data_IF_866098248762
#
_entry.id   IF_866098248762
#
_cell.length_a   1.000
_cell.length_b   1.000
_cell.length_c   1.000
_cell.angle_alpha   90.00
_cell.angle_beta   90.00
_cell.angle_gamma   90.00
#
_symmetry.space_group_name_H-M   'P 1'
#
loop_
_entity.id
_entity.type
_entity.pdbx_description
1 polymer ?
#
# COMPACT_ATOMS: atom_id res chain seq x y z
N UNK A 1 -12.76 6.62 14.76
CA UNK A 1 -12.77 8.04 15.39
C UNK A 1 -11.94 8.98 14.68
N UNK A 2 -11.95 9.92 14.16
CA UNK A 2 -11.80 11.29 14.17
C UNK A 2 -10.71 12.06 15.41
N UNK A 3 -9.70 11.85 15.44
CA UNK A 3 -9.46 13.12 16.14
C UNK A 3 -9.28 14.51 16.16
N UNK A 4 -10.13 15.51 16.40
CA UNK A 4 -10.40 16.37 15.69
C UNK A 4 -9.41 17.40 15.98
N UNK A 5 -8.62 17.32 16.61
CA UNK A 5 -7.34 18.57 17.30
C UNK A 5 -6.01 17.68 17.74
N UNK A 6 -5.18 18.21 17.43
CA UNK A 6 -3.87 17.62 17.54
C UNK A 6 -3.16 17.44 18.87
N UNK A 7 -3.85 18.38 20.08
CA UNK A 7 -3.60 18.73 21.08
C UNK A 7 -1.96 18.37 20.83
N UNK A 8 -1.10 19.09 20.45
CA UNK A 8 0.30 19.21 20.55
C UNK A 8 0.74 18.02 19.93
N UNK A 9 0.16 16.95 19.69
CA UNK A 9 1.20 15.63 19.45
C UNK A 9 0.02 15.08 18.14
N UNK A 10 1.03 15.53 17.22
CA UNK A 10 0.36 15.30 15.79
C UNK A 10 0.35 13.77 15.47
N UNK A 11 1.86 13.23 16.28
CA UNK A 11 2.06 11.91 15.53
C UNK A 11 2.38 10.76 16.76
N UNK A 12 2.55 9.72 16.45
CA UNK A 12 2.46 8.25 17.33
C UNK A 12 4.07 8.63 18.07
N UNK A 13 4.17 8.20 17.09
CA UNK A 13 6.23 8.25 17.16
C UNK A 13 6.73 8.92 15.58
N UNK A 14 7.30 9.93 16.30
CA UNK A 14 8.16 10.85 15.07
C UNK A 14 10.13 10.74 15.64
N UNK A 15 10.34 9.74 14.59
CA UNK A 15 11.90 9.71 14.19
C UNK A 15 12.72 9.52 13.23
N UNK A 16 14.15 9.93 13.44
CA UNK A 16 15.36 9.58 12.29
C UNK A 16 16.42 9.13 12.77
N UNK A 17 15.95 7.83 14.20
CA UNK A 17 16.41 7.15 14.91
C UNK A 17 17.08 6.11 13.46
N UNK A 18 18.21 5.27 13.42
CA UNK A 18 18.73 3.83 13.04
C UNK A 18 18.56 3.06 13.91
N UNK A 19 17.89 1.60 13.46
CA UNK A 19 17.35 0.52 14.87
C UNK A 19 16.26 1.01 15.29
N UNK A 20 15.24 1.61 15.22
CA UNK A 20 13.80 1.98 15.76
C UNK A 20 13.59 0.60 15.68
N UNK A 21 13.15 -0.05 17.20
CA UNK A 21 12.46 -1.37 16.84
C UNK A 21 10.92 -0.59 18.32
N UNK A 22 9.34 -1.39 17.29
CA UNK A 22 8.23 -1.05 17.95
C UNK A 22 7.80 -2.54 18.20
N UNK A 23 7.59 -2.62 19.59
CA UNK A 23 7.01 -3.85 19.47
C UNK A 23 5.41 -4.05 20.54
N UNK A 24 4.41 -4.95 20.08
CA UNK A 24 3.51 -5.74 21.29
C UNK A 24 2.73 -3.92 21.70
N UNK A 25 2.26 -2.84 20.94
CA UNK A 25 1.65 -2.21 21.50
C UNK A 25 0.45 -1.52 20.38
N UNK A 26 -0.39 -0.82 20.91
CA UNK A 26 -1.31 -0.19 19.69
C UNK A 26 -0.68 1.48 20.15
N UNK A 27 -1.24 1.66 18.89
CA UNK A 27 -1.05 3.12 18.12
C UNK A 27 -2.36 3.39 17.90
N UNK A 28 -3.26 4.96 18.15
CA UNK A 28 -4.57 5.27 17.81
C UNK A 28 -5.14 6.19 18.27
N UNK A 29 -5.86 6.55 17.20
CA UNK A 29 -6.46 8.46 16.59
C UNK A 29 -4.93 9.32 16.58
N UNK A 30 -4.39 9.13 16.47
CA UNK A 30 -3.21 10.31 16.35
C UNK A 30 -4.15 11.23 15.17
N UNK A 31 -3.62 12.44 14.88
CA UNK A 31 -4.03 13.68 14.21
C UNK A 31 -3.39 13.25 13.05
N UNK A 32 -2.36 12.46 12.97
CA UNK A 32 -1.99 13.17 11.25
C UNK A 32 -1.44 11.57 11.59
N UNK A 33 0.14 10.93 11.45
CA UNK A 33 0.50 9.51 11.50
C UNK A 33 0.28 8.56 12.63
N UNK A 34 0.72 7.43 12.59
CA UNK A 34 0.95 6.53 13.74
C UNK A 34 2.29 6.76 13.68
N UNK A 35 3.50 6.25 12.57
CA UNK A 35 4.96 6.44 12.93
C UNK A 35 5.27 7.24 11.84
N UNK A 36 6.43 8.30 12.09
CA UNK A 36 6.91 9.23 11.25
C UNK A 36 8.31 8.95 11.04
N UNK A 37 8.99 8.40 10.19
CA UNK A 37 10.34 8.01 9.84
C UNK A 37 11.21 9.02 8.87
N UNK A 38 11.86 9.69 9.41
CA UNK A 38 12.97 10.77 8.64
C UNK A 38 13.90 10.54 8.05
N UNK A 39 14.68 11.33 7.32
CA UNK A 39 16.29 10.70 6.50
C UNK A 39 17.19 11.08 7.92
N UNK A 40 17.76 9.67 8.18
CA UNK A 40 18.72 9.10 9.43
C UNK A 40 18.27 8.14 9.48
N UNK A 41 17.14 7.71 9.74
CA UNK A 41 16.44 6.32 10.63
C UNK A 41 16.46 5.35 8.99
N UNK A 42 16.84 3.55 9.41
CA UNK A 42 17.49 2.80 8.60
C UNK A 42 16.96 1.92 9.68
N UNK A 43 17.06 0.58 8.97
CA UNK A 43 16.46 -0.69 9.32
C UNK A 43 14.96 -0.86 10.39
N UNK A 44 14.56 0.25 10.58
CA UNK A 44 13.35 -0.15 11.65
C UNK A 44 12.75 -1.27 11.42
N UNK A 45 12.03 -1.81 12.76
CA UNK A 45 11.19 -3.27 13.19
C UNK A 45 10.19 -2.93 13.66
N UNK A 46 8.64 -2.88 13.58
CA UNK A 46 8.00 -3.00 13.72
C UNK A 46 7.02 -4.61 13.91
N UNK A 47 6.64 -4.79 14.88
CA UNK A 47 6.23 -6.70 14.75
C UNK A 47 5.30 -6.19 16.12
N UNK A 48 3.86 -7.17 15.83
CA UNK A 48 3.05 -7.32 16.52
C UNK A 48 2.25 -6.26 17.13
N UNK A 49 2.34 -5.46 17.00
CA UNK A 49 1.86 -3.65 16.34
C UNK A 49 0.54 -3.84 15.82
N UNK A 50 0.13 -2.58 16.39
CA UNK A 50 -1.51 -2.39 16.03
C UNK A 50 -1.60 -0.77 15.71
N UNK A 51 -1.66 -0.08 14.84
CA UNK A 51 -1.68 1.19 14.26
C UNK A 51 -3.25 1.33 13.69
N UNK A 52 -4.05 2.42 14.51
CA UNK A 52 -5.74 2.32 14.39
C UNK A 52 -5.84 3.57 13.98
N UNK A 53 -7.07 3.92 12.96
CA UNK A 53 -7.48 5.59 12.68
C UNK A 53 -6.82 6.65 12.95
N UNK A 54 -5.58 6.36 12.60
CA UNK A 54 -4.65 7.88 12.52
C UNK A 54 -5.39 8.83 11.17
N UNK A 55 -5.06 9.94 11.35
CA UNK A 55 -5.77 11.42 10.35
C UNK A 55 -4.85 11.22 8.90
N UNK A 56 -4.04 10.15 8.55
CA UNK A 56 -3.33 10.29 7.26
C UNK A 56 -2.22 8.65 7.45
N UNK A 57 -1.46 8.74 7.09
CA UNK A 57 -0.77 7.32 6.48
C UNK A 57 -0.46 7.29 8.23
N UNK A 58 -0.39 5.70 8.21
CA UNK A 58 0.05 5.26 9.75
C UNK A 58 1.46 4.91 10.11
N UNK A 59 2.24 4.41 8.70
CA UNK A 59 3.63 4.67 8.86
C UNK A 59 4.30 5.18 7.83
N UNK A 60 4.38 6.48 7.71
CA UNK A 60 5.11 7.22 6.95
C UNK A 60 6.72 7.02 6.81
N UNK A 61 7.51 7.05 5.78
CA UNK A 61 8.83 7.24 5.52
C UNK A 61 8.96 8.43 4.87
N UNK A 62 9.80 9.23 5.07
CA UNK A 62 10.22 10.59 4.04
C UNK A 62 11.54 9.86 3.29
N UNK A 63 11.56 10.61 2.25
CA UNK A 63 12.67 9.91 1.65
C UNK A 63 14.22 11.56 1.54
N UNK A 64 15.49 11.31 1.49
CA UNK A 64 16.39 12.30 1.64
C UNK A 64 16.23 13.07 0.35
N UNK A 65 16.40 12.15 -1.05
CA UNK A 65 16.47 12.63 -2.17
C UNK A 65 15.11 11.10 -2.91
N UNK A 66 15.32 11.67 -4.39
CA UNK A 66 14.68 10.22 -5.54
C UNK A 66 15.65 9.25 -5.09
N UNK A 67 15.34 7.89 -4.77
CA UNK A 67 15.89 6.52 -5.04
C UNK A 67 17.25 6.72 -3.72
N UNK A 68 17.28 8.01 -2.75
CA UNK A 68 17.90 7.76 -1.36
C UNK A 68 16.39 7.92 -0.05
N UNK A 69 15.98 6.85 0.47
CA UNK A 69 15.28 6.94 1.58
C UNK A 69 15.38 5.58 2.88
N UNK A 70 14.15 5.94 3.72
CA UNK A 70 15.15 4.87 5.01
C UNK A 70 14.95 2.98 4.08
N UNK A 71 15.94 3.09 4.40
CA UNK A 71 15.95 1.35 4.37
C UNK A 71 15.91 0.01 5.08
N UNK A 72 15.79 -0.87 4.69
CA UNK A 72 15.97 -2.18 5.59
C UNK A 72 14.74 -2.36 6.34
N UNK A 73 13.57 -1.75 6.11
CA UNK A 73 12.23 -1.76 7.05
C UNK A 73 11.76 -3.30 7.14
N UNK A 74 11.20 -3.46 8.72
CA UNK A 74 10.34 -4.56 8.57
C UNK A 74 9.09 -4.28 9.17
N UNK A 75 8.06 -4.77 8.79
CA UNK A 75 6.79 -4.85 9.05
C UNK A 75 6.02 -5.86 9.26
N UNK A 76 5.82 -6.60 10.30
CA UNK A 76 5.16 -7.76 10.71
C UNK A 76 4.19 -8.32 11.77
N UNK A 77 3.23 -9.65 11.15
CA UNK A 77 2.38 -10.05 12.23
C UNK A 77 2.13 -8.62 12.80
N UNK A 78 1.50 -7.56 12.34
CA UNK A 78 0.60 -6.23 12.70
C UNK A 78 -0.29 -6.47 12.24
N UNK A 79 -1.16 -5.49 12.84
CA UNK A 79 -2.70 -5.07 12.35
C UNK A 79 -2.75 -3.54 12.40
N UNK A 80 -3.40 -2.95 10.91
CA UNK A 80 -3.21 -1.90 10.38
C UNK A 80 -4.98 -1.64 9.84
N UNK A 81 -5.77 -1.02 10.65
CA UNK A 81 -6.99 -1.09 9.97
C UNK A 81 -7.52 0.78 10.56
N UNK A 82 -8.66 0.83 10.12
CA UNK A 82 -10.13 2.23 10.20
C UNK A 82 -11.21 1.30 10.65
N UNK A 83 -11.45 1.56 11.64
CA UNK A 83 -12.95 1.39 12.57
C UNK A 83 -14.04 1.61 11.85
N UNK A 84 -14.16 2.56 11.09
CA UNK A 84 -15.42 2.97 10.84
C UNK A 84 -14.85 3.94 9.38
N UNK A 85 -14.23 3.41 8.46
CA UNK A 85 -13.56 3.86 7.67
C UNK A 85 -12.09 4.83 7.84
N UNK A 86 -11.83 5.51 6.55
CA UNK A 86 -10.93 6.55 6.95
C UNK A 86 -11.85 8.14 6.80
N UNK A 87 -10.82 8.98 7.48
CA UNK A 87 -10.90 10.15 7.97
C UNK A 87 -11.64 10.68 7.12
N UNK A 88 -12.23 11.72 6.62
CA UNK A 88 -13.40 12.81 5.94
C UNK A 88 -12.80 14.12 5.82
N UNK A 89 -11.85 14.35 7.50
CA UNK A 89 -11.45 15.42 7.20
C UNK A 89 -9.92 15.84 6.61
N UNK A 90 -9.85 16.70 5.77
CA UNK A 90 -8.78 16.91 5.46
C UNK A 90 -7.85 17.99 6.02
N UNK A 91 -6.84 16.87 6.35
CA UNK A 91 -5.68 17.35 7.31
C UNK A 91 -4.27 18.22 6.75
N UNK A 92 -4.20 18.27 5.26
CA UNK A 92 -3.62 18.59 4.29
C UNK A 92 -3.19 17.26 3.32
N UNK A 93 -3.93 17.82 2.18
CA UNK A 93 -3.25 16.73 1.12
C UNK A 93 -4.72 16.62 0.90
N UNK A 94 -6.35 16.91 1.40
CA UNK A 94 -7.43 16.28 0.73
C UNK A 94 -7.60 15.21 1.52
N UNK A 95 -8.90 14.76 1.28
CA UNK A 95 -9.47 13.62 1.87
C UNK A 95 -9.31 12.27 1.28
N UNK A 96 -9.38 11.28 1.86
CA UNK A 96 -8.81 10.00 1.42
C UNK A 96 -7.43 10.04 1.19
N UNK A 97 -6.67 10.64 1.70
CA UNK A 97 -4.92 10.82 1.78
C UNK A 97 -4.79 9.83 2.72
N UNK A 98 -4.44 8.56 2.64
CA UNK A 98 -4.63 7.52 3.83
C UNK A 98 -3.53 6.38 2.86
N UNK A 99 -2.82 5.88 3.67
CA UNK A 99 -1.88 4.41 3.42
C UNK A 99 -1.56 3.67 4.86
N UNK A 100 -1.90 2.53 4.90
CA UNK A 100 -1.03 1.96 6.08
C UNK A 100 0.46 2.00 6.39
N UNK A 101 1.31 1.56 5.03
CA UNK A 101 2.71 1.62 4.76
C UNK A 101 2.94 2.76 3.57
N UNK A 102 3.15 3.61 3.61
CA UNK A 102 3.70 4.40 2.59
C UNK A 102 5.04 4.92 2.84
N UNK A 103 6.11 4.73 1.64
CA UNK A 103 7.81 4.70 2.01
C UNK A 103 8.34 5.15 0.38
N UNK A 104 8.35 6.40 0.80
CA UNK A 104 9.55 6.79 -0.17
C UNK A 104 10.82 6.71 -0.34
N UNK A 105 11.00 6.24 -1.67
CA UNK A 105 12.62 6.29 -1.75
C UNK A 105 13.14 4.81 -1.06
N UNK A 106 12.99 4.48 -0.31
CA UNK A 106 13.29 3.29 0.47
C UNK A 106 13.51 1.62 0.11
N UNK A 107 14.25 1.26 0.14
CA UNK A 107 15.22 -0.35 -0.37
C UNK A 107 15.03 -1.01 0.89
N UNK A 108 14.66 -2.70 -0.10
CA UNK A 108 14.80 -3.68 0.73
C UNK A 108 13.20 -4.18 2.12
N UNK A 109 12.93 -2.80 2.03
CA UNK A 109 11.53 -3.43 2.47
C UNK A 109 11.19 -4.59 2.84
N UNK A 110 10.45 -5.09 4.14
CA UNK A 110 9.94 -6.53 4.00
C UNK A 110 8.65 -6.52 5.12
N UNK A 111 7.70 -6.40 4.59
CA UNK A 111 6.15 -6.07 4.63
C UNK A 111 5.60 -7.39 4.91
N UNK A 112 5.41 -7.98 5.93
CA UNK A 112 4.69 -9.53 5.91
C UNK A 112 3.47 -10.02 6.84
N UNK A 113 2.80 -11.08 6.76
CA UNK A 113 2.02 -11.45 7.51
C UNK A 113 1.33 -10.33 8.73
N UNK A 114 0.77 -9.43 7.62
CA UNK A 114 0.11 -8.19 8.22
C UNK A 114 -1.65 -8.34 8.10
N UNK A 115 -1.86 -7.70 8.58
CA UNK A 115 -3.64 -7.50 8.39
C UNK A 115 -3.89 -6.18 8.26
N UNK A 116 -4.13 -5.94 6.81
CA UNK A 116 -4.65 -4.48 6.93
C UNK A 116 -6.68 -4.49 6.19
N UNK A 117 -7.01 -3.64 6.71
CA UNK A 117 -8.85 -3.36 7.05
C UNK A 117 -9.15 -2.25 7.05
N UNK A 118 -9.94 -1.99 5.78
CA UNK A 118 -11.22 -1.08 6.10
C UNK A 118 -10.54 0.13 5.43
N UNK A 119 -9.39 0.39 4.26
CA UNK A 119 -8.70 1.48 4.12
C UNK A 119 -9.48 2.42 2.73
N UNK A 120 -10.94 1.99 2.72
CA UNK A 120 -11.72 2.54 1.23
C UNK A 120 -11.80 3.82 1.53
N UNK A 121 -11.64 4.39 1.31
CA UNK A 121 -12.40 6.18 1.16
C UNK A 121 -13.86 6.44 0.71
N UNK A 122 -14.20 6.74 1.17
CA UNK A 122 -15.65 6.98 0.49
C UNK A 122 -15.46 7.47 -1.05
N UNK A 123 -16.88 7.50 -1.71
CA UNK A 123 -16.98 8.03 -2.95
C UNK A 123 -16.66 9.23 -3.88
N UNK A 124 -17.20 10.49 -2.58
CA UNK A 124 -16.84 11.68 -2.17
C UNK A 124 -15.84 12.25 -2.06
N UNK A 125 -14.58 11.59 -1.74
CA UNK A 125 -13.32 12.05 -1.42
C UNK A 125 -12.41 12.74 -2.46
N UNK A 126 -11.69 13.23 -2.18
CA UNK A 126 -10.41 13.62 -2.96
C UNK A 126 -9.54 12.71 -3.57
N UNK A 127 -9.09 11.30 -2.56
CA UNK A 127 -8.24 10.58 -3.22
C UNK A 127 -8.99 9.06 -3.15
N UNK A 128 -9.69 8.81 -3.99
CA UNK A 128 -10.17 7.31 -4.43
C UNK A 128 -9.70 6.13 -4.22
N UNK A 129 -8.46 6.28 -4.25
CA UNK A 129 -7.37 5.22 -4.99
C UNK A 129 -6.02 4.87 -4.15
N UNK A 130 -5.86 5.29 -2.66
CA UNK A 130 -4.89 5.52 -2.08
C UNK A 130 -4.40 4.05 -1.79
N UNK A 131 -2.95 3.66 -2.30
CA UNK A 131 -2.87 2.32 -1.81
C UNK A 131 -2.21 2.15 -0.36
N UNK A 132 -2.71 1.07 -0.05
CA UNK A 132 -2.38 0.49 1.92
C UNK A 132 -1.00 0.32 1.71
N UNK A 133 -0.25 -0.45 1.26
CA UNK A 133 1.45 -0.72 1.02
C UNK A 133 1.63 0.61 -0.76
N UNK A 134 2.51 1.33 0.00
CA UNK A 134 2.62 2.37 -1.66
C UNK A 134 4.65 2.19 -1.36
N UNK A 135 5.01 2.04 -2.14
CA UNK A 135 6.67 1.98 -2.52
C UNK A 135 6.94 2.83 -3.88
N UNK A 136 7.43 3.76 -3.92
CA UNK A 136 7.66 4.76 -4.79
C UNK A 136 8.76 5.96 -4.61
N UNK A 137 9.09 6.49 -5.70
CA UNK A 137 9.99 7.18 -5.56
C UNK A 137 11.18 7.17 -5.09
N UNK A 138 11.61 5.92 -6.18
CA UNK A 138 12.62 5.26 -6.67
C UNK A 138 12.90 4.16 -5.75
N UNK A 139 12.04 3.79 -4.61
CA UNK A 139 12.02 3.05 -4.10
C UNK A 139 12.38 1.32 -4.48
N UNK A 140 12.94 0.61 -3.92
CA UNK A 140 13.57 -0.66 -5.09
C UNK A 140 13.39 -2.01 -3.93
N UNK A 141 13.46 -2.79 -4.63
CA UNK A 141 13.91 -4.41 -3.82
C UNK A 141 12.68 -4.71 -2.61
N UNK A 142 11.39 -4.01 -2.54
CA UNK A 142 10.44 -4.59 -1.86
C UNK A 142 10.15 -5.72 -1.79
N UNK A 143 9.88 -6.55 -0.77
CA UNK A 143 9.20 -7.66 -0.24
C UNK A 143 7.49 -7.25 0.46
N UNK A 144 6.51 -7.50 -0.71
CA UNK A 144 5.23 -7.68 0.18
C UNK A 144 4.77 -9.05 0.41
N UNK A 145 4.82 -9.79 1.31
CA UNK A 145 4.48 -11.63 1.37
C UNK A 145 3.41 -11.69 2.64
N UNK A 146 2.62 -12.58 2.28
CA UNK A 146 1.53 -13.00 3.17
C UNK A 146 0.84 -12.28 4.12
N UNK A 147 0.49 -10.97 3.40
CA UNK A 147 -0.54 -10.11 3.83
C UNK A 147 -1.93 -10.45 3.52
N UNK A 148 -2.40 -9.61 4.43
CA UNK A 148 -3.99 -10.01 3.91
C UNK A 148 -4.72 -8.87 3.95
N UNK A 149 -5.40 -8.33 2.85
CA UNK A 149 -6.34 -7.22 3.15
C UNK A 149 -7.53 -6.89 2.79
N UNK A 150 -7.83 -6.33 3.61
CA UNK A 150 -10.24 -6.35 3.48
C UNK A 150 -10.43 -4.98 3.20
N UNK A 151 -11.62 -4.63 1.75
CA UNK A 151 -11.71 -3.79 1.74
C UNK A 151 -10.94 -2.48 1.46
N UNK A 152 -10.37 -2.08 0.92
CA UNK A 152 -9.27 -1.58 0.86
C UNK A 152 -9.50 -0.52 -0.83
N UNK A 153 -8.73 0.69 -1.15
CA UNK A 153 -9.12 1.36 -2.29
C UNK A 153 -7.94 0.35 -3.41
N UNK A 154 -6.25 0.66 -2.96
CA UNK A 154 -5.62 -0.38 -3.52
C UNK A 154 -4.64 -0.83 -2.85
N UNK A 155 -5.08 -2.54 -2.86
CA UNK A 155 -3.66 -3.17 -1.13
C UNK A 155 -2.67 -2.53 -1.48
N UNK A 156 -1.38 -2.85 -2.89
CA UNK A 156 -0.19 -2.75 -2.75
C UNK A 156 -0.09 -1.95 -4.36
N UNK A 157 1.08 -0.91 -3.81
CA UNK A 157 1.45 -0.30 -5.05
C UNK A 157 3.18 -0.23 -4.92
N UNK A 158 3.80 -0.73 -6.06
CA UNK A 158 5.21 -0.96 -6.90
C UNK A 158 5.22 0.37 -7.41
N UNK A 159 5.55 1.90 -7.48
CA UNK A 159 5.04 2.87 -8.01
C UNK A 159 3.85 3.18 -8.22
N UNK A 160 4.01 4.58 -8.87
CA UNK A 160 2.70 5.60 -8.68
C UNK A 160 2.45 6.27 -10.09
N UNK A 161 3.71 6.65 -10.34
CA UNK A 161 3.69 8.03 -11.43
C UNK A 161 4.85 7.45 -12.89
N UNK A 162 4.36 8.28 -13.88
CA UNK A 162 5.06 7.32 -15.09
C UNK A 162 6.44 8.57 -14.84
N UNK A 163 7.16 7.65 -14.34
CA UNK A 163 8.94 8.30 -14.50
C UNK A 163 9.87 7.25 -14.32
N UNK A 164 10.98 7.08 -14.92
CA UNK A 164 12.05 6.37 -14.60
C UNK A 164 12.45 5.67 -13.34
N UNK A 165 12.26 4.62 -13.13
CA UNK A 165 12.38 3.58 -11.89
C UNK A 165 11.52 3.91 -10.68
N UNK A 166 10.37 4.28 -10.96
CA UNK A 166 9.40 5.05 -9.39
C UNK A 166 9.77 4.12 -8.54
N UNK A 167 9.61 2.71 -8.93
CA UNK A 167 9.97 1.11 -7.96
C UNK A 167 10.83 0.36 -8.93
N UNK A 168 11.94 0.02 -7.79
CA UNK A 168 12.59 -1.57 -8.94
C UNK A 168 12.35 -2.70 -8.29
N UNK A 169 12.55 -4.20 -9.39
CA UNK A 169 12.49 -5.32 -8.54
C UNK A 169 11.52 -5.34 -7.07
N UNK A 170 11.92 -6.24 -6.50
CA UNK A 170 11.31 -7.26 -5.59
C UNK A 170 10.29 -7.93 -5.79
N UNK A 171 8.89 -8.25 -4.51
CA UNK A 171 8.52 -9.59 -4.50
C UNK A 171 7.12 -8.59 -4.19
N UNK A 172 5.61 -8.85 -4.54
CA UNK A 172 3.87 -9.39 -4.67
C UNK A 172 4.14 -10.33 -3.73
N UNK A 173 4.15 -11.21 -3.29
CA UNK A 173 3.83 -12.69 -3.20
C UNK A 173 2.92 -13.31 -1.97
N UNK A 174 1.81 -14.20 -2.30
CA UNK A 174 1.18 -14.74 -1.26
C UNK A 174 0.36 -14.09 -0.70
N UNK A 175 -0.01 -13.19 -1.42
CA UNK A 175 -0.64 -11.71 -0.22
C UNK A 175 -2.16 -12.45 -0.85
N UNK A 176 -3.64 -12.30 0.33
CA UNK A 176 -4.58 -12.44 0.13
C UNK A 176 -5.41 -10.88 0.10
N UNK A 177 -6.19 -10.64 -0.93
CA UNK A 177 -6.76 -9.41 -1.13
C UNK A 177 -8.85 -9.64 -1.54
N UNK A 178 -9.25 -9.49 -0.49
CA UNK A 178 -10.96 -9.68 -0.16
C UNK A 178 -11.35 -8.56 -0.36
N UNK A 179 -12.68 -8.32 -0.89
CA UNK A 179 -13.74 -7.01 -1.28
C UNK A 179 -15.29 -7.66 -0.82
N UNK A 180 -15.71 -6.74 0.02
CA UNK A 180 -17.15 -7.21 -0.25
C UNK A 180 -18.13 -6.72 -1.36
N UNK A 181 -19.06 -7.45 -1.89
CA UNK A 181 -19.68 -6.97 -2.94
C UNK A 181 -20.43 -5.56 -2.67
N UNK A 182 -20.11 -5.18 -3.75
CA UNK A 182 -20.78 -3.54 -3.60
C UNK A 182 -20.18 -2.21 -3.21
N UNK A 183 -19.40 -2.78 -2.59
CA UNK A 183 -17.96 -1.95 -1.62
C UNK A 183 -17.99 -0.42 -2.68
N UNK A 184 -17.94 -0.47 -3.97
CA UNK A 184 -17.84 0.66 -4.74
C UNK A 184 -19.09 0.66 -5.76
N UNK A 185 -19.30 2.18 -5.71
CA UNK A 185 -20.11 2.31 -7.04
C UNK A 185 -19.83 2.30 -8.49
N UNK A 186 -20.73 2.21 -9.20
CA UNK A 186 -20.42 1.76 -10.60
C UNK A 186 -19.51 2.83 -11.02
N UNK A 187 -19.73 4.25 -10.73
CA UNK A 187 -18.73 5.30 -11.24
C UNK A 187 -17.49 5.09 -10.97
N UNK A 188 -17.39 4.31 -9.47
CA UNK A 188 -16.17 4.06 -9.20
C UNK A 188 -15.36 3.38 -9.40
N UNK A 189 -15.67 2.25 -9.88
CA UNK A 189 -15.59 0.64 -10.79
C UNK A 189 -14.98 1.02 -11.82
N UNK A 190 -15.76 1.71 -12.88
CA UNK A 190 -15.33 2.48 -13.79
C UNK A 190 -14.25 3.10 -14.18
N UNK A 191 -13.65 4.24 -13.04
CA UNK A 191 -12.27 4.03 -13.18
C UNK A 191 -11.03 4.44 -12.54
N UNK A 192 -11.46 2.84 -11.73
CA UNK A 192 -10.44 1.85 -10.50
C UNK A 192 -9.08 1.83 -12.22
N UNK A 193 -8.55 0.83 -11.07
CA UNK A 193 -7.08 -0.04 -12.21
C UNK A 193 -7.45 -0.93 -11.01
N UNK A 194 -5.91 -1.71 -10.66
CA UNK A 194 -6.17 -3.06 -10.05
C UNK A 194 -5.38 -2.65 -8.40
N UNK A 195 -6.38 -4.26 -7.45
CA UNK A 195 -6.00 -4.41 -6.28
C UNK A 195 -4.27 -3.72 -6.04
N UNK A 196 -3.45 -4.95 -6.86
CA UNK A 196 -2.50 -4.73 -7.31
C UNK A 196 -1.92 -3.82 -8.31
N UNK A 197 -0.86 -2.68 -7.94
CA UNK A 197 -0.67 -1.75 -9.34
C UNK A 197 1.34 -2.13 -9.08
N UNK A 198 1.94 -2.48 -10.45
CA UNK A 198 2.94 -2.24 -10.77
C UNK A 198 3.23 -1.12 -11.99
N UNK A 199 3.59 -0.24 -11.28
CA UNK A 199 3.46 1.08 -12.58
C UNK A 199 5.21 1.92 -12.60
N UNK A 200 5.93 1.98 -13.52
CA UNK A 200 7.20 2.43 -13.46
C UNK A 200 8.59 1.59 -12.72
N UNK A 201 7.91 0.01 -13.13
CA UNK A 201 8.26 -0.63 -11.88
C UNK A 201 8.85 -1.75 -12.40
N UNK A 202 10.03 -2.11 -13.24
CA UNK A 202 11.09 -3.51 -13.64
C UNK A 202 11.31 -3.84 -12.55
N UNK A 203 11.64 -5.71 -13.19
CA UNK A 203 11.81 -6.35 -12.72
C UNK A 203 10.83 -6.87 -11.82
N UNK A 204 10.15 -6.23 -11.16
CA UNK A 204 8.65 -6.84 -10.20
C UNK A 204 8.33 -7.95 -10.29
N UNK A 205 8.27 -9.04 -9.45
CA UNK A 205 7.51 -10.12 -9.37
C UNK A 205 6.12 -10.21 -8.53
N UNK A 206 5.03 -10.31 -9.38
CA UNK A 206 4.14 -10.73 -8.57
C UNK A 206 3.51 -12.06 -8.77
N UNK A 207 3.66 -13.01 -7.55
CA UNK A 207 3.17 -14.16 -7.50
C UNK A 207 2.32 -14.72 -6.71
N UNK A 208 1.49 -16.13 -7.07
CA UNK A 208 0.54 -16.78 -6.09
C UNK A 208 -0.38 -15.84 -5.00
N UNK A 209 -0.26 -14.62 -5.45
CA UNK A 209 -1.57 -13.92 -4.94
C UNK A 209 -3.22 -14.16 -5.44
N UNK A 210 -4.23 -14.14 -3.93
CA UNK A 210 -5.31 -14.23 -4.22
C UNK A 210 -6.10 -13.35 -3.88
N UNK A 211 -6.77 -12.63 -5.16
CA UNK A 211 -7.41 -11.33 -5.52
C UNK A 211 -8.77 -11.31 -6.14
N UNK A 212 -10.07 -10.91 -4.93
CA UNK A 212 -11.06 -10.79 -5.08
C UNK A 212 -11.71 -10.11 -4.95
N UNK A 213 -12.06 -9.31 -6.63
CA UNK A 213 -11.94 -7.55 -6.14
C UNK A 213 -13.98 -7.91 -6.10
N UNK A 214 -14.52 -9.07 -6.38
CA UNK A 214 -16.48 -9.04 -6.10
C UNK A 214 -17.13 -7.99 -6.85
N UNK A 215 -16.01 -7.70 -7.94
CA UNK A 215 -16.79 -6.29 -9.08
C UNK A 215 -16.88 -5.12 -8.96
N UNK A 216 -15.81 -5.16 -7.75
CA UNK A 216 -15.94 -3.82 -7.18
C UNK A 216 -14.42 -2.68 -7.90
N UNK A 217 -13.41 -3.69 -8.94
CA UNK A 217 -12.39 -3.26 -9.88
C UNK A 217 -12.39 -4.03 -10.93
N UNK A 218 -12.40 -3.12 -11.93
CA UNK A 218 -11.94 -2.83 -13.40
C UNK A 218 -10.66 -4.53 -13.55
N UNK A 219 -9.79 -4.35 -12.90
CA UNK A 219 -8.79 -5.24 -12.80
C UNK A 219 -8.17 -5.76 -11.55
N UNK A 220 -8.05 -6.77 -11.24
CA UNK A 220 -6.78 -7.19 -10.09
C UNK A 220 -5.99 -6.81 -10.10
N UNK A 221 -4.78 -7.18 -11.14
CA UNK A 221 -3.69 -6.98 -11.03
C UNK A 221 -3.26 -5.81 -12.36
N UNK A 222 -2.69 -4.85 -11.98
CA UNK A 222 -2.26 -3.63 -13.19
C UNK A 222 -1.07 -3.58 -13.37
N UNK A 223 -0.38 -3.38 -14.84
CA UNK A 223 1.05 -3.15 -14.88
C UNK A 223 1.21 -1.50 -15.86
N UNK A 224 1.75 -0.47 -15.83
CA UNK A 224 1.86 0.64 -16.61
C UNK A 224 3.24 1.20 -16.65
N UNK A 225 2.95 1.50 -17.71
CA UNK A 225 4.35 2.32 -17.97
C UNK A 225 5.91 1.27 -18.37
N UNK A 226 7.00 1.49 -17.77
CA UNK A 226 7.96 0.87 -17.52
C UNK A 226 8.22 -0.04 -16.49
N UNK A 227 7.50 -1.69 -16.93
CA UNK A 227 7.57 -2.72 -16.32
C UNK A 227 8.22 -3.56 -16.97
N UNK A 228 9.88 -3.37 -17.79
CA UNK A 228 10.84 -3.83 -18.54
C UNK A 228 11.08 -5.52 -17.38
N UNK A 229 10.86 -6.74 -17.98
CA UNK A 229 11.51 -7.79 -16.93
C UNK A 229 10.37 -8.07 -15.88
N UNK A 230 9.73 -7.59 -16.17
CA UNK A 230 7.95 -7.50 -14.94
C UNK A 230 7.08 -9.18 -15.09
N UNK A 231 6.85 -9.36 -13.79
CA UNK A 231 6.41 -11.07 -14.36
C UNK A 231 4.99 -11.40 -13.37
N UNK A 232 3.91 -11.96 -13.92
CA UNK A 232 3.02 -11.97 -13.03
C UNK A 232 3.00 -13.28 -13.25
N UNK A 233 2.78 -14.40 -12.18
CA UNK A 233 2.73 -16.10 -12.08
C UNK A 233 1.74 -16.40 -10.78
N UNK A 234 1.10 -17.77 -11.44
CA UNK A 234 0.15 -18.52 -10.30
C UNK A 234 -0.46 -17.80 -9.22
N UNK A 235 -1.23 -16.36 -9.68
CA UNK A 235 -1.88 -15.76 -9.18
C UNK A 235 -3.59 -16.40 -9.92
N UNK A 236 -4.28 -16.61 -8.73
CA UNK A 236 -5.58 -16.60 -8.50
C UNK A 236 -6.30 -15.05 -8.35
N UNK A 237 -7.51 -15.22 -9.33
CA UNK A 237 -8.30 -13.06 -9.52
C UNK A 237 -9.60 -13.54 -9.99
N UNK A 238 -10.44 -12.69 -9.26
CA UNK A 238 -11.62 -12.94 -9.74
C UNK A 238 -11.72 -11.44 -11.12
N UNK A 239 -11.32 -10.72 -11.39
CA UNK A 239 -10.64 -9.83 -12.47
C UNK A 239 -9.48 -9.70 -13.20
N UNK A 240 -9.72 -9.44 -14.58
CA UNK A 240 -8.23 -9.33 -15.11
C UNK A 240 -6.87 -8.90 -14.70
N UNK A 241 -5.49 -9.84 -15.05
CA UNK A 241 -4.63 -9.26 -15.09
C UNK A 241 -4.31 -8.59 -16.09
N UNK A 242 -4.00 -7.39 -16.05
CA UNK A 242 -3.77 -6.30 -17.05
C UNK A 242 -2.60 -5.47 -17.35
N UNK A 243 -3.01 -4.80 -18.70
CA UNK A 243 -1.50 -3.85 -18.53
C UNK A 243 -2.32 -2.72 -18.89
N UNK A 244 -2.09 -1.23 -19.48
CA UNK A 244 -2.18 -0.41 -20.10
C UNK A 244 -0.48 0.79 -19.89
N UNK A 245 -0.83 1.87 -20.91
CA UNK A 245 0.28 2.59 -21.26
C UNK A 245 1.69 2.74 -21.16
N UNK A 246 1.87 1.53 -22.25
CA UNK A 246 2.96 0.44 -22.09
C UNK A 246 4.03 -0.48 -21.10
N UNK A 247 2.93 -0.36 -20.32
CA UNK A 247 2.88 -1.92 -19.53
C UNK A 247 3.15 -3.04 -20.32
N UNK A 248 4.02 -4.04 -19.71
CA UNK A 248 3.90 -5.64 -19.82
C UNK A 248 4.29 -6.54 -18.95
N UNK A 249 3.92 -7.78 -18.84
CA UNK A 249 4.85 -8.79 -18.17
C UNK A 249 4.93 -10.08 -18.74
N UNK A 250 5.50 -10.82 -17.84
CA UNK A 250 5.93 -12.23 -18.59
C UNK A 250 4.70 -13.31 -17.63
N UNK A 251 3.38 -13.54 -18.20
CA UNK A 251 2.10 -14.55 -17.67
C UNK A 251 2.81 -15.56 -17.42
N UNK A 252 2.20 -16.27 -16.29
CA UNK A 252 2.01 -18.04 -16.55
C UNK A 252 1.07 -18.34 -15.41
N UNK A 253 0.69 -19.63 -15.44
CA UNK A 253 -0.02 -20.19 -13.97
C UNK A 253 -1.15 -19.55 -13.74
N UNK A 254 -1.44 -18.38 -14.24
CA UNK A 254 -2.74 -17.45 -13.26
C UNK A 254 -4.46 -18.19 -13.81
N UNK A 255 -4.68 -18.36 -13.04
CA UNK A 255 -6.24 -18.27 -13.21
C UNK A 255 -6.89 -17.35 -12.79
N UNK A 256 -7.96 -17.21 -13.41
CA UNK A 256 -9.36 -16.40 -13.92
C UNK A 256 -9.79 -17.06 -12.89
N UNK A 257 -11.02 -16.80 -12.29
CA UNK A 257 -12.11 -17.73 -11.49
C UNK A 257 -13.45 -16.55 -11.61
N UNK A 258 -14.28 -16.93 -12.77
CA UNK A 258 -15.44 -16.26 -12.72
C UNK A 258 -16.47 -16.96 -11.73
N UNK A 259 -16.96 -16.24 -11.30
CA UNK A 259 -18.72 -17.39 -10.48
C UNK A 259 -19.86 -17.23 -11.72
#
# INVERSE_FOLDING_TARGET
MDNPDDNGAPHGIWTDASGLTVQNLTIRAFYQHGIVLNPGAESPTFQNIRILDTGKQLIKANPSDFGDGVDGGLVENSVFAYTEGPPMIDRGGGTGYTNGVDVHAGANWVIRNNHFENFHAPDHADHLWAPVVLMWNGARDTVVENNTFVNVDRAIAFGLLDRPEDHSGGAIRNNRIDYDEGLYSTQRRRGSDGAIIVWSSPGTIVEGNEVFTRGNLNRSIEFRFDTSGASATNNTVDAPIGTRDGGSYEGSGNRLVTE
#
